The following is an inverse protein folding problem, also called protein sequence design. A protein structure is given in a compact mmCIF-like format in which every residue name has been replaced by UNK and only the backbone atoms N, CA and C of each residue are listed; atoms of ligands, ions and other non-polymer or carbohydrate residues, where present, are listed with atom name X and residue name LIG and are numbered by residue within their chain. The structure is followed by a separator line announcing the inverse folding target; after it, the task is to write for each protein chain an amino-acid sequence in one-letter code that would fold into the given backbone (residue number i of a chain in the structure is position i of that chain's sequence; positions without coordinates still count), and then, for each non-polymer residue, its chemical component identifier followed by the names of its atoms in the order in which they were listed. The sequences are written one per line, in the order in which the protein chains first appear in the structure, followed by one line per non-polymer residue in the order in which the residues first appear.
data_IF_686893029432
#
_entry.id   IF_686893029432
#
_cell.length_a   1.000
_cell.length_b   1.000
_cell.length_c   1.000
_cell.angle_alpha   90.00
_cell.angle_beta   90.00
_cell.angle_gamma   90.00
#
_symmetry.space_group_name_H-M   'P 1'
#
loop_
_entity.id
_entity.type
_entity.pdbx_description
1 polymer ?
#
# COMPACT_ATOMS: atom_id res chain seq x y z
N UNK A 1 -13.01 18.97 -15.72
CA UNK A 1 -11.69 18.13 -15.14
C UNK A 1 -11.46 16.57 -15.76
N UNK A 2 -10.08 16.72 -16.04
CA UNK A 2 -9.95 15.43 -16.51
C UNK A 2 -9.99 13.95 -15.43
N UNK A 3 -10.08 13.07 -15.56
CA UNK A 3 -10.30 11.89 -14.97
C UNK A 3 -8.22 11.70 -13.89
N UNK A 4 -7.78 12.02 -14.83
CA UNK A 4 -6.65 11.66 -14.01
C UNK A 4 -6.24 13.11 -12.58
N UNK A 5 -7.20 14.10 -13.28
CA UNK A 5 -6.53 15.48 -12.04
C UNK A 5 -7.83 15.41 -11.32
N UNK A 6 -9.68 14.88 -11.54
CA UNK A 6 -9.95 14.10 -10.32
C UNK A 6 -9.73 12.90 -9.25
N UNK A 7 -8.48 12.24 -9.59
CA UNK A 7 -7.65 11.09 -9.36
C UNK A 7 -6.57 11.72 -8.36
N UNK A 8 -6.26 12.98 -9.01
CA UNK A 8 -5.32 13.53 -7.91
C UNK A 8 -5.45 14.37 -6.80
N UNK A 9 -7.12 15.11 -7.46
CA UNK A 9 -7.52 16.12 -6.11
C UNK A 9 -8.08 15.16 -5.38
N UNK A 10 -8.85 13.94 -5.45
CA UNK A 10 -9.68 13.01 -4.79
C UNK A 10 -7.95 12.44 -3.72
N UNK A 11 -6.65 12.04 -4.23
CA UNK A 11 -6.31 11.78 -3.14
C UNK A 11 -5.29 12.71 -2.31
N UNK A 12 -5.54 14.32 -3.14
CA UNK A 12 -4.84 15.26 -2.18
C UNK A 12 -5.78 15.36 -1.06
N UNK A 13 -7.47 15.26 -1.05
CA UNK A 13 -8.38 15.52 0.03
C UNK A 13 -8.16 14.66 1.01
N UNK A 14 -7.39 12.89 0.86
CA UNK A 14 -7.02 11.95 1.43
C UNK A 14 -6.05 12.60 2.28
N UNK A 15 -4.75 12.65 1.38
CA UNK A 15 -3.57 13.43 2.43
C UNK A 15 -4.51 14.22 3.39
N UNK A 16 -4.90 15.23 2.94
CA UNK A 16 -5.29 16.65 4.19
C UNK A 16 -5.81 16.08 5.41
N UNK A 17 -6.85 15.00 4.88
CA UNK A 17 -7.72 14.09 6.30
C UNK A 17 -7.08 13.29 6.74
N UNK A 18 -6.19 12.88 6.22
CA UNK A 18 -5.00 12.22 7.44
C UNK A 18 -4.27 12.92 8.25
N UNK A 19 -3.78 13.81 7.42
CA UNK A 19 -3.25 14.87 8.31
C UNK A 19 -4.13 15.80 9.58
N UNK A 20 -4.89 16.34 9.56
CA UNK A 20 -5.97 17.02 9.70
C UNK A 20 -7.16 16.16 10.88
N UNK A 21 -7.75 15.33 10.55
CA UNK A 21 -9.08 15.12 10.92
C UNK A 21 -8.88 13.84 11.99
N UNK A 22 -7.68 13.15 11.93
CA UNK A 22 -7.72 12.25 13.54
C UNK A 22 -7.26 13.02 14.53
N UNK A 23 -6.84 14.01 14.58
CA UNK A 23 -6.84 14.77 16.32
C UNK A 23 -8.31 15.22 17.01
N UNK A 24 -9.24 15.40 15.43
CA UNK A 24 -10.67 15.92 15.66
C UNK A 24 -11.62 14.91 16.36
N UNK A 25 -11.47 13.98 15.57
CA UNK A 25 -11.94 12.60 15.42
C UNK A 25 -11.91 11.97 17.21
N UNK A 26 -10.44 11.56 17.09
CA UNK A 26 -10.19 11.37 18.91
C UNK A 26 -10.66 12.39 19.75
N UNK A 27 -10.96 13.48 19.78
CA UNK A 27 -11.59 14.46 20.65
C UNK A 27 -13.43 13.52 20.66
N UNK A 28 -13.63 13.55 19.46
CA UNK A 28 -14.95 13.16 19.44
C UNK A 28 -15.26 11.61 19.58
N UNK A 29 -14.40 10.51 19.35
CA UNK A 29 -14.25 9.41 19.86
C UNK A 29 -14.76 9.52 21.88
N UNK A 30 -13.87 10.37 22.45
CA UNK A 30 -13.53 10.02 23.78
C UNK A 30 -14.81 11.07 24.22
N UNK A 31 -15.48 11.94 23.95
CA UNK A 31 -16.63 12.60 23.96
C UNK A 31 -18.17 11.39 24.19
N UNK A 32 -17.68 10.75 23.48
CA UNK A 32 -19.03 9.62 22.64
C UNK A 32 -18.75 8.69 23.65
N UNK A 33 -17.51 8.45 24.24
CA UNK A 33 -17.38 7.57 25.12
C UNK A 33 -16.82 6.28 24.73
N UNK A 34 -15.96 6.31 23.52
CA UNK A 34 -15.32 5.35 23.00
C UNK A 34 -13.98 5.29 23.45
N UNK A 35 -13.49 4.50 24.22
CA UNK A 35 -12.15 4.65 25.20
C UNK A 35 -11.32 3.49 24.06
N UNK A 36 -11.72 2.59 23.13
CA UNK A 36 -11.06 1.40 22.71
C UNK A 36 -10.08 1.82 21.91
N UNK A 37 -8.82 1.93 21.80
CA UNK A 37 -7.96 2.08 20.65
C UNK A 37 -7.99 1.81 19.31
N UNK A 38 -8.87 -0.10 19.20
CA UNK A 38 -8.70 -0.85 18.42
C UNK A 38 -9.90 -0.21 17.41
N UNK A 39 -11.02 -0.19 18.54
CA UNK A 39 -12.26 0.59 17.81
C UNK A 39 -12.51 2.17 16.90
N UNK A 40 -11.78 2.87 17.94
CA UNK A 40 -10.58 4.04 17.12
C UNK A 40 -10.12 3.67 16.18
N UNK A 41 -8.96 2.56 15.73
CA UNK A 41 -8.47 2.58 14.57
C UNK A 41 -9.37 1.95 13.30
N UNK A 42 -10.18 1.07 13.68
CA UNK A 42 -11.05 0.75 12.45
C UNK A 42 -12.45 1.58 11.80
N UNK A 43 -13.04 2.63 13.01
CA UNK A 43 -13.19 3.52 12.31
C UNK A 43 -12.63 4.98 11.80
N UNK A 44 -11.43 4.84 12.64
CA UNK A 44 -10.59 5.55 11.30
C UNK A 44 -10.60 5.35 9.79
N UNK A 45 -10.06 4.26 10.00
CA UNK A 45 -9.97 3.68 8.35
C UNK A 45 -11.27 3.58 7.74
N UNK A 46 -12.85 3.18 8.06
CA UNK A 46 -13.87 3.47 7.20
C UNK A 46 -14.55 5.03 6.68
N UNK A 47 -13.53 6.43 8.15
CA UNK A 47 -14.20 7.61 7.93
C UNK A 47 -13.42 8.57 7.03
N UNK A 48 -11.96 7.76 6.83
CA UNK A 48 -10.96 8.48 6.55
C UNK A 48 -11.25 7.79 4.85
N UNK A 49 -11.01 6.87 4.49
CA UNK A 49 -10.69 5.90 3.37
C UNK A 49 -12.28 5.46 2.72
N UNK A 50 -13.10 4.97 3.46
CA UNK A 50 -14.36 4.36 2.91
C UNK A 50 -15.34 5.45 2.56
N UNK A 51 -15.64 6.49 3.47
CA UNK A 51 -16.35 7.90 3.14
C UNK A 51 -15.80 8.18 1.83
N UNK A 52 -14.83 8.97 2.31
CA UNK A 52 -14.61 9.94 1.24
C UNK A 52 -14.48 9.07 -0.52
N UNK A 53 -14.17 7.98 -0.60
CA UNK A 53 -14.50 6.87 -1.48
C UNK A 53 -15.61 6.74 -2.32
N UNK A 54 -16.82 6.76 -1.29
CA UNK A 54 -17.74 6.62 -1.44
C UNK A 54 -18.67 8.23 -1.90
N UNK A 55 -18.35 9.19 -0.86
CA UNK A 55 -18.55 10.25 -1.81
C UNK A 55 -18.02 11.07 -3.32
N UNK A 56 -16.92 10.45 -3.47
CA UNK A 56 -16.15 10.21 -5.04
C UNK A 56 -16.98 9.59 -5.86
N UNK A 57 -17.52 8.50 -5.50
CA UNK A 57 -18.53 7.66 -6.55
C UNK A 57 -19.71 8.78 -6.82
N UNK A 58 -19.95 8.68 -5.59
CA UNK A 58 -21.54 9.68 -5.70
C UNK A 58 -21.50 11.16 -6.45
N UNK A 59 -20.08 11.88 -6.34
CA UNK A 59 -20.73 12.82 -7.35
C UNK A 59 -19.88 12.87 -8.09
N UNK A 60 -18.85 11.81 -8.90
CA UNK A 60 -18.36 11.75 -10.07
C UNK A 60 -19.39 10.60 -10.95
N UNK A 61 -20.23 9.98 -9.92
CA UNK A 61 -21.20 9.28 -11.08
C UNK A 61 -20.25 8.06 -11.71
N UNK A 62 -19.21 7.72 -11.29
CA UNK A 62 -17.68 6.72 -11.93
C UNK A 62 -18.91 5.47 -11.91
N UNK A 63 -18.40 4.71 -13.30
CA UNK A 63 -19.26 3.19 -13.21
C UNK A 63 -18.29 2.34 -12.12
N UNK A 64 -18.58 1.83 -11.16
CA UNK A 64 -18.38 1.23 -10.11
C UNK A 64 -17.03 -0.18 -10.75
N UNK A 65 -18.27 -1.24 -11.26
CA UNK A 65 -17.28 -2.34 -11.96
C UNK A 65 -16.01 -1.99 -13.00
N UNK A 66 -16.42 -0.58 -13.29
CA UNK A 66 -14.86 -0.47 -14.06
C UNK A 66 -13.97 0.35 -13.57
N UNK A 67 -13.83 1.20 -12.54
CA UNK A 67 -13.55 1.96 -11.41
C UNK A 67 -12.50 0.89 -10.80
N UNK A 68 -13.35 0.32 -9.68
CA UNK A 68 -12.98 -0.78 -8.97
C UNK A 68 -12.28 -1.60 -9.75
N UNK A 69 -12.73 -2.03 -11.17
CA UNK A 69 -11.88 -3.83 -11.62
C UNK A 69 -12.48 -4.92 -11.36
N UNK A 70 -13.90 -5.04 -11.19
CA UNK A 70 -14.67 -5.91 -9.77
C UNK A 70 -14.55 -7.20 -11.19
N UNK A 71 -13.24 -7.83 -11.63
CA UNK A 71 -13.26 -9.04 -12.61
C UNK A 71 -13.14 -10.02 -11.64
N UNK A 72 -13.47 -11.03 -12.36
CA UNK A 72 -13.04 -12.42 -11.48
C UNK A 72 -11.32 -12.43 -12.13
N UNK A 73 -10.57 -13.27 -10.87
CA UNK A 73 -9.11 -14.07 -11.32
C UNK A 73 -9.08 -14.97 -11.30
N UNK A 74 -8.67 -15.82 -12.60
CA UNK A 74 -8.34 -17.05 -12.68
C UNK A 74 -7.40 -17.89 -11.85
N UNK A 75 -7.57 -18.71 -11.49
CA UNK A 75 -7.35 -19.88 -10.42
C UNK A 75 -5.86 -20.07 -10.81
N UNK A 76 -5.08 -19.64 -11.70
CA UNK A 76 -3.54 -20.34 -11.82
C UNK A 76 -3.04 -18.73 -11.67
N UNK A 77 -3.45 -17.63 -12.34
CA UNK A 77 -3.04 -16.29 -11.68
C UNK A 77 -3.31 -15.90 -10.19
N UNK A 78 -4.38 -16.25 -9.47
CA UNK A 78 -4.23 -16.44 -7.96
C UNK A 78 -3.36 -17.17 -7.25
N UNK A 79 -2.98 -18.91 -7.79
CA UNK A 79 -1.90 -18.84 -7.15
C UNK A 79 -0.64 -18.45 -7.14
N UNK A 80 -0.29 -17.77 -8.67
CA UNK A 80 0.84 -16.98 -8.91
C UNK A 80 1.26 -15.94 -7.54
N UNK A 81 -0.24 -15.07 -7.60
CA UNK A 81 -0.73 -13.61 -6.64
C UNK A 81 -0.10 -14.20 -5.33
N UNK A 82 -0.37 -15.35 -4.87
CA UNK A 82 -0.42 -15.96 -3.25
C UNK A 82 1.10 -15.81 -2.92
N UNK A 83 1.83 -16.98 -4.07
CA UNK A 83 3.32 -17.00 -4.02
C UNK A 83 3.71 -15.68 -4.34
N UNK A 84 3.62 -14.74 -5.22
CA UNK A 84 4.23 -13.35 -5.21
C UNK A 84 4.09 -12.60 -3.87
N UNK A 85 2.81 -12.69 -2.98
CA UNK A 85 2.66 -12.11 -2.05
C UNK A 85 3.95 -12.78 -0.93
N UNK A 86 4.01 -13.76 -0.82
CA UNK A 86 4.84 -14.53 0.05
C UNK A 86 6.51 -14.00 -0.26
N UNK A 87 6.60 -13.85 -1.03
CA UNK A 87 8.18 -13.03 -1.99
C UNK A 87 7.95 -12.06 -1.70
N UNK A 88 7.17 -10.98 -1.79
CA UNK A 88 7.20 -9.83 -1.71
C UNK A 88 7.10 -9.56 -0.08
N UNK A 89 7.40 -10.06 1.11
CA UNK A 89 7.44 -10.45 2.22
C UNK A 89 8.50 -9.73 2.77
N UNK A 90 9.97 -10.86 2.37
CA UNK A 90 11.52 -10.49 2.76
C UNK A 90 11.43 -9.05 1.71
N UNK A 91 11.62 -9.03 0.57
CA UNK A 91 11.87 -7.76 0.39
C UNK A 91 11.28 -6.54 0.69
N UNK A 92 9.83 -6.69 1.53
CA UNK A 92 9.25 -4.99 2.29
C UNK A 92 10.29 -5.51 3.45
N UNK A 93 10.73 -6.67 4.07
CA UNK A 93 11.78 -6.77 4.93
C UNK A 93 12.66 -5.92 5.20
N UNK A 94 13.40 -6.38 4.25
CA UNK A 94 14.39 -5.78 3.75
C UNK A 94 15.03 -3.94 3.44
N UNK A 95 13.90 -3.80 2.55
CA UNK A 95 13.80 -2.25 2.95
C UNK A 95 13.04 -1.74 3.67
N UNK A 96 12.29 -1.92 4.94
CA UNK A 96 11.93 -1.56 5.78
C UNK A 96 13.48 -1.58 6.92
N UNK A 97 14.13 -2.90 7.16
CA UNK A 97 15.09 -2.76 8.01
C UNK A 97 16.43 -1.31 7.19
N UNK A 98 16.30 -1.05 6.58
CA UNK A 98 17.21 -0.53 5.47
C UNK A 98 16.71 1.17 6.19
N UNK A 99 15.22 1.05 5.91
CA UNK A 99 14.59 2.50 6.71
C UNK A 99 14.62 3.01 7.94
N UNK A 100 14.49 1.45 9.43
CA UNK A 100 14.73 1.85 10.53
C UNK A 100 16.14 2.01 10.34
N UNK A 101 17.22 1.92 9.85
CA UNK A 101 18.69 2.56 10.25
C UNK A 101 18.17 3.87 10.50
N UNK A 102 17.81 4.69 10.00
CA UNK A 102 17.09 6.67 9.86
C UNK A 102 16.36 6.84 10.18
N UNK A 103 15.01 6.21 10.75
CA UNK A 103 13.69 6.67 11.24
C UNK A 103 13.17 5.72 11.96
N UNK A 104 12.12 5.91 12.74
CA UNK A 104 11.81 5.18 13.84
C UNK A 104 10.92 4.54 13.56
N UNK A 105 10.58 3.49 14.00
CA UNK A 105 9.67 2.32 14.00
C UNK A 105 8.17 2.57 14.43
N UNK A 106 7.30 3.03 14.32
CA UNK A 106 6.04 3.46 14.73
C UNK A 106 5.33 2.95 14.83
N UNK A 107 5.34 1.64 14.00
CA UNK A 107 4.42 0.20 13.74
C UNK A 107 4.95 -0.62 15.24
N UNK A 108 6.17 -0.80 14.99
CA UNK A 108 6.09 -1.56 16.28
C UNK A 108 5.86 -1.14 17.50
N UNK A 109 6.14 -0.12 18.00
CA UNK A 109 5.11 0.87 19.06
C UNK A 109 3.44 0.41 19.07
N UNK A 110 3.16 0.58 18.45
CA UNK A 110 1.84 0.44 18.03
C UNK A 110 1.00 -0.77 18.17
N UNK A 111 1.76 -2.20 17.29
CA UNK A 111 1.46 -3.54 17.63
C UNK A 111 1.98 -4.00 18.92
N UNK A 112 2.59 -3.50 19.57
CA UNK A 112 3.09 -3.74 21.15
C UNK A 112 1.61 -2.78 22.20
N UNK A 113 1.38 -2.04 21.84
CA UNK A 113 -0.02 -1.53 22.59
C UNK A 113 -1.12 -2.14 22.31
N UNK A 114 -1.12 -2.92 21.45
CA UNK A 114 -2.34 -3.75 20.83
C UNK A 114 -2.09 -5.59 20.86
N UNK A 115 -0.90 -5.54 21.88
CA UNK A 115 -0.80 -7.43 21.73
C UNK A 115 -1.27 -7.81 22.33
N UNK A 116 -1.82 -7.54 23.43
CA UNK A 116 -3.22 -8.72 24.52
C UNK A 116 -4.70 -8.68 22.96
N UNK A 117 -4.68 -7.82 22.08
CA UNK A 117 -5.57 -8.16 20.92
C UNK A 117 -5.99 -9.59 20.73
N UNK A 118 -7.10 -10.25 20.74
CA UNK A 118 -7.46 -11.74 20.02
C UNK A 118 -6.90 -11.52 18.60
N UNK A 119 -5.78 -12.87 17.95
CA UNK A 119 -5.53 -13.01 16.72
C UNK A 119 -6.24 -12.25 15.72
N UNK A 120 -7.28 -13.49 16.16
CA UNK A 120 -8.35 -13.16 14.76
C UNK A 120 -9.11 -11.71 14.44
N UNK A 121 -9.07 -10.43 15.50
CA UNK A 121 -9.34 -9.33 15.78
C UNK A 121 -8.14 -8.24 15.37
N UNK A 122 -6.93 -8.62 15.43
CA UNK A 122 -5.75 -8.10 14.90
C UNK A 122 -5.36 -8.65 13.56
N UNK A 123 -6.36 -9.70 12.72
CA UNK A 123 -6.36 -9.67 11.63
C UNK A 123 -6.90 -8.65 10.98
N UNK A 124 -8.32 -8.89 11.56
CA UNK A 124 -9.42 -8.02 10.81
C UNK A 124 -8.96 -6.03 11.06
N UNK A 125 -8.51 -5.78 11.67
CA UNK A 125 -7.99 -4.93 12.08
C UNK A 125 -6.75 -4.51 11.67
N UNK A 126 -5.63 -5.05 11.05
CA UNK A 126 -4.13 -4.95 10.59
C UNK A 126 -4.22 -5.61 9.09
N UNK A 127 -5.04 -6.51 9.00
CA UNK A 127 -4.72 -7.51 7.36
C UNK A 127 -6.14 -6.88 6.97
N UNK A 128 -6.81 -7.31 7.08
CA UNK A 128 -8.11 -7.38 6.01
C UNK A 128 -8.86 -5.96 5.91
N UNK A 129 -8.87 -4.97 7.61
CA UNK A 129 -9.41 -3.39 6.98
C UNK A 129 -8.52 -2.88 6.17
N UNK A 130 -7.25 -2.76 6.36
CA UNK A 130 -6.48 -1.98 5.37
C UNK A 130 -6.66 -2.30 4.11
N UNK A 131 -6.41 -3.81 3.39
CA UNK A 131 -6.37 -4.73 2.57
C UNK A 131 -7.55 -4.04 1.85
N UNK A 132 -8.94 -4.24 2.34
CA UNK A 132 -10.14 -3.82 1.77
C UNK A 132 -10.21 -1.79 1.70
N UNK A 133 -10.04 -1.29 2.36
CA UNK A 133 -10.01 0.60 2.58
C UNK A 133 -9.34 0.53 1.79
N UNK A 134 -7.98 1.00 2.01
CA UNK A 134 -6.80 1.31 1.18
C UNK A 134 -6.88 0.75 -0.23
N UNK A 135 -7.10 -0.60 -1.10
CA UNK A 135 -6.96 -1.00 -2.05
C UNK A 135 -8.16 0.12 -2.93
N UNK A 136 -9.52 -0.07 -2.36
CA UNK A 136 -10.82 0.87 -3.09
C UNK A 136 -9.81 2.13 -3.30
N UNK A 137 -9.45 3.00 -2.49
CA UNK A 137 -9.03 4.32 -2.61
C UNK A 137 -7.95 4.10 -3.85
N UNK A 138 -6.83 3.39 -3.28
CA UNK A 138 -5.53 3.53 -4.45
C UNK A 138 -5.98 2.94 -5.20
N UNK A 139 -6.27 1.55 -5.90
CA UNK A 139 -6.03 0.83 -6.68
C UNK A 139 -7.75 0.93 -7.33
N UNK A 140 -8.88 1.18 -6.76
CA UNK A 140 -9.63 1.55 -7.43
C UNK A 140 -9.73 3.43 -7.98
N UNK A 141 -9.91 3.82 -7.12
CA UNK A 141 -10.00 5.33 -7.60
C UNK A 141 -8.68 6.13 -8.18
N UNK A 142 -7.99 6.07 -7.29
CA UNK A 142 -6.73 6.70 -7.94
C UNK A 142 -5.98 6.18 -9.03
N UNK A 143 -5.76 4.79 -9.10
CA UNK A 143 -5.19 3.99 -10.26
C UNK A 143 -6.19 4.35 -11.81
N UNK A 144 -7.76 3.90 -11.39
CA UNK A 144 -8.65 4.22 -12.86
C UNK A 144 -8.33 5.84 -13.31
N UNK A 145 -7.54 7.11 -12.29
CA UNK A 145 -7.01 7.81 -13.03
C UNK A 145 -6.08 7.28 -14.33
N UNK A 146 -4.98 7.05 -13.73
CA UNK A 146 -4.13 6.73 -14.83
C UNK A 146 -4.25 5.90 -15.75
N UNK A 147 -5.55 5.96 -16.57
CA UNK A 147 -5.97 4.77 -17.56
C UNK A 147 -5.53 4.74 -18.78
N UNK A 148 -5.14 5.95 -18.61
CA UNK A 148 -4.35 6.32 -20.08
C UNK A 148 -3.19 6.46 -20.10
N UNK A 149 -2.40 5.87 -19.34
CA UNK A 149 -1.02 5.97 -19.00
C UNK A 149 -0.76 4.26 -19.23
N UNK A 150 0.85 3.93 -19.38
CA UNK A 150 1.22 2.62 -19.48
C UNK A 150 1.44 2.13 -18.31
N UNK A 151 1.17 0.85 -18.03
CA UNK A 151 1.16 -0.08 -16.74
C UNK A 151 2.25 0.48 -16.25
N UNK A 152 3.37 0.63 -16.48
CA UNK A 152 4.54 0.76 -15.92
C UNK A 152 4.29 2.53 -15.34
N UNK A 153 4.26 3.17 -16.22
CA UNK A 153 4.34 4.74 -15.25
C UNK A 153 3.14 4.94 -14.15
N UNK A 154 1.91 4.18 -14.77
CA UNK A 154 0.32 4.58 -13.44
C UNK A 154 1.03 3.55 -12.16
N UNK A 155 1.20 2.40 -12.38
CA UNK A 155 2.27 1.88 -11.27
C UNK A 155 3.27 2.57 -10.71
N UNK A 156 4.22 3.11 -11.51
CA UNK A 156 5.44 4.25 -10.69
C UNK A 156 4.83 5.01 -9.81
N UNK A 157 3.63 5.79 -10.23
CA UNK A 157 3.17 7.12 -9.87
C UNK A 157 1.85 6.86 -8.46
N UNK A 158 1.16 5.84 -9.08
CA UNK A 158 0.42 5.85 -7.89
C UNK A 158 1.29 4.43 -6.95
N UNK A 159 2.20 3.92 -6.87
CA UNK A 159 3.47 3.20 -6.00
C UNK A 159 3.76 4.44 -5.36
N UNK A 160 4.13 5.36 -5.88
CA UNK A 160 4.69 6.66 -4.83
C UNK A 160 3.73 7.24 -4.07
N UNK A 161 2.55 7.30 -4.62
CA UNK A 161 1.34 8.15 -3.75
C UNK A 161 0.45 6.95 -2.89
N UNK A 162 1.00 5.63 -3.22
CA UNK A 162 0.65 4.52 -2.05
C UNK A 162 1.91 4.58 -0.62
N UNK A 163 3.18 5.60 -0.94
CA UNK A 163 4.53 5.64 -0.20
C UNK A 163 3.79 6.92 0.89
N UNK A 164 3.48 7.97 0.17
CA UNK A 164 2.76 9.07 0.57
C UNK A 164 1.75 8.75 1.63
N UNK A 165 0.91 7.76 0.95
CA UNK A 165 -0.34 7.50 1.63
C UNK A 165 -0.41 7.28 3.42
N UNK A 166 1.00 6.54 3.64
CA UNK A 166 1.05 6.10 5.26
C UNK A 166 1.54 7.43 5.69
N UNK A 167 2.17 8.31 5.37
CA UNK A 167 2.36 9.41 6.34
C UNK A 167 3.48 9.30 7.39
N UNK A 168 4.30 8.33 6.80
CA UNK A 168 5.69 7.77 8.04
C UNK A 168 7.05 7.54 6.68
N UNK A 169 8.34 8.03 6.98
CA UNK A 169 9.08 7.77 6.26
C UNK A 169 9.94 6.96 6.36
N UNK A 170 9.69 5.76 7.49
CA UNK A 170 10.13 4.38 8.08
C UNK A 170 9.39 3.49 6.77
N UNK A 171 7.93 3.61 6.53
CA UNK A 171 7.02 3.13 6.09
C UNK A 171 7.33 3.63 4.39
N UNK A 172 7.41 4.44 3.79
CA UNK A 172 7.20 5.52 2.75
C UNK A 172 7.89 4.37 1.48
N UNK A 173 9.18 4.10 1.54
CA UNK A 173 9.86 2.91 1.09
C UNK A 173 9.85 1.84 -0.24
N UNK A 174 9.31 1.21 1.41
CA UNK A 174 8.57 -0.31 1.38
C UNK A 174 7.27 -0.12 0.89
N UNK A 175 6.66 1.05 1.26
CA UNK A 175 5.16 0.95 1.17
C UNK A 175 4.90 1.42 -0.69
N UNK A 176 6.05 2.04 -1.14
CA UNK A 176 6.24 3.08 -2.46
C UNK A 176 6.49 1.50 -3.42
N UNK A 177 6.98 0.62 -3.15
CA UNK A 177 7.79 -0.69 -4.05
C UNK A 177 6.46 -1.48 -3.99
N UNK A 178 5.62 -1.58 -2.83
CA UNK A 178 4.42 -2.71 -2.93
C UNK A 178 3.22 -2.45 -3.57
N UNK A 179 3.46 -0.77 -3.51
CA UNK A 179 2.32 0.33 -4.16
C UNK A 179 2.43 0.06 -5.84
N UNK A 180 3.70 0.09 -6.37
CA UNK A 180 4.17 -0.18 -7.84
C UNK A 180 3.54 -1.90 -8.05
N UNK A 181 3.89 -2.79 -7.08
CA UNK A 181 3.76 -4.30 -7.22
C UNK A 181 2.47 -4.30 -7.50
N UNK A 182 1.69 -4.09 -6.76
CA UNK A 182 -0.11 -3.85 -6.76
C UNK A 182 -1.04 -3.37 -7.91
N UNK A 183 0.01 -2.31 -8.29
CA UNK A 183 -1.15 -1.23 -9.39
C UNK A 183 -0.75 -2.04 -10.47
N UNK A 184 0.81 -2.63 -10.66
CA UNK A 184 1.27 -3.66 -11.78
C UNK A 184 0.11 -4.31 -11.99
N UNK A 185 0.40 -5.36 -11.12
CA UNK A 185 -0.39 -6.59 -10.95
C UNK A 185 -2.43 -6.58 -11.77
N UNK A 186 -2.64 -5.53 -10.89
CA UNK A 186 -4.01 -4.84 -11.01
C UNK A 186 -4.12 -4.71 -12.69
N UNK A 187 -3.33 -3.53 -13.10
CA UNK A 187 -3.03 -3.55 -14.69
C UNK A 187 -3.29 -4.76 -15.58
N UNK A 188 -2.28 -5.80 -15.41
CA UNK A 188 -2.35 -7.08 -15.79
C UNK A 188 -3.59 -8.02 -16.13
N UNK A 189 -4.32 -8.33 -14.21
CA UNK A 189 -5.21 -8.87 -13.94
C UNK A 189 -6.53 -8.03 -14.06
N UNK A 190 -6.41 -7.41 -14.42
CA UNK A 190 -7.80 -6.11 -14.60
C UNK A 190 -8.61 -6.90 -13.59
N UNK A 191 -8.10 -6.54 -12.35
CA UNK A 191 -8.95 -7.27 -11.17
C UNK A 191 -8.48 -6.41 -9.72
N UNK A 192 -8.89 -6.06 -8.48
CA UNK A 192 -8.83 -5.77 -7.81
C UNK A 192 -8.55 -6.21 -6.77
N UNK A 193 -9.21 -7.71 -6.81
CA UNK A 193 -8.95 -8.70 -5.93
C UNK A 193 -7.74 -8.91 -5.69
N UNK A 194 -6.89 -8.72 -6.53
CA UNK A 194 -5.40 -9.17 -6.84
C UNK A 194 -4.32 -8.55 -5.93
N UNK A 195 -4.93 -6.98 -5.87
CA UNK A 195 -4.07 -6.97 -4.72
C UNK A 195 -4.82 -6.59 -3.27
N UNK A 196 -6.08 -6.60 -3.10
CA UNK A 196 -6.74 -7.02 -2.10
C UNK A 196 -6.37 -8.18 -1.40
N UNK A 197 -5.80 -9.52 -2.13
CA UNK A 197 -5.68 -10.71 -1.44
C UNK A 197 -3.92 -10.59 -1.20
N UNK A 198 -3.14 -9.78 -1.81
CA UNK A 198 -1.80 -9.37 -1.95
C UNK A 198 -1.40 -8.78 -0.73
N UNK A 199 -2.53 -7.84 -0.66
CA UNK A 199 -2.10 -6.51 0.79
C UNK A 199 -3.05 -7.65 1.79
N UNK A 200 -3.74 -8.41 2.24
CA UNK A 200 -4.38 -8.66 3.11
C UNK A 200 -3.57 -10.29 3.78
N UNK A 201 -2.39 -11.12 2.65
CA UNK A 201 -1.42 -12.12 2.95
C UNK A 201 -0.25 -11.31 3.57
N UNK A 202 0.34 -10.08 2.72
CA UNK A 202 1.11 -9.66 3.36
C UNK A 202 1.11 -8.68 5.05
N UNK A 203 -0.01 -8.19 5.04
CA UNK A 203 -0.37 -7.69 6.41
C UNK A 203 -0.28 -9.21 7.37
N UNK A 204 -0.92 -10.20 6.98
CA UNK A 204 -1.22 -11.41 7.49
C UNK A 204 -0.19 -11.49 8.12
N UNK A 205 0.80 -11.62 7.23
CA UNK A 205 1.89 -12.94 7.89
C UNK A 205 2.60 -11.86 8.98
N UNK A 206 2.75 -10.31 8.59
CA UNK A 206 3.34 -9.75 9.81
C UNK A 206 2.47 -9.63 11.02
N UNK A 207 0.96 -9.70 11.05
CA UNK A 207 0.78 -9.48 12.12
C UNK A 207 0.79 -11.16 12.96
N UNK A 208 0.41 -11.77 11.93
CA UNK A 208 1.25 -13.44 13.12
C UNK A 208 2.88 -13.39 13.21
N UNK A 209 3.58 -13.13 12.83
CA UNK A 209 5.49 -12.83 13.02
C UNK A 209 5.10 -11.80 14.34
N UNK A 210 4.20 -10.95 14.08
CA UNK A 210 4.58 -10.05 15.39
C UNK A 210 3.72 -11.04 16.96
N UNK A 211 2.83 -11.79 16.46
CA UNK A 211 2.30 -12.24 17.16
C UNK A 211 2.99 -14.13 17.34
N UNK A 212 3.80 -14.46 17.01
CA UNK A 212 4.52 -15.17 17.21
C UNK A 212 5.82 -14.75 18.01
N UNK A 213 6.44 -13.80 17.92
CA UNK A 213 6.92 -13.01 18.49
C UNK A 213 6.57 -12.55 19.68
N UNK A 214 6.22 -12.08 19.98
CA UNK A 214 5.46 -11.62 21.73
C UNK A 214 4.81 -12.56 22.23
N UNK A 215 4.18 -14.13 21.49
CA UNK A 215 4.37 -15.40 22.52
C UNK A 215 5.69 -15.87 22.73
N UNK A 216 6.53 -15.43 22.05
CA UNK A 216 7.95 -16.07 22.08
C UNK A 216 8.95 -15.72 23.09
N UNK A 217 8.35 -13.97 23.21
CA UNK A 217 9.05 -12.98 23.74
C UNK A 217 9.11 -13.05 25.32
N UNK A 218 7.81 -13.83 25.66
CA UNK A 218 7.65 -14.08 26.88
C UNK A 218 8.55 -14.98 27.85
N UNK A 219 9.14 -15.96 26.65
CA UNK A 219 9.84 -16.74 26.92
C UNK A 219 11.67 -16.87 26.90
N UNK A 220 12.03 -15.90 25.74
CA UNK A 220 13.22 -15.42 25.48
C UNK A 220 13.81 -14.39 26.23
N UNK A 221 12.96 -13.59 26.85
CA UNK A 221 13.18 -12.12 27.30
C UNK A 221 14.02 -12.22 28.55
N UNK A 222 15.01 -13.26 28.68
CA UNK A 222 16.08 -13.59 29.76
C UNK A 222 17.67 -13.51 29.03
N UNK A 223 18.04 -13.40 27.56
CA UNK A 223 19.54 -13.95 27.09
C UNK A 223 19.81 -13.05 26.57
N UNK A 224 19.29 -12.28 25.79
CA UNK A 224 20.32 -11.14 24.54
C UNK A 224 19.34 -9.71 24.43
N UNK A 225 19.71 -8.56 24.99
CA UNK A 225 19.16 -7.20 24.57
C UNK A 225 19.90 -6.99 23.03
N UNK A 226 19.68 -6.95 21.72
CA UNK A 226 19.65 -6.69 20.69
C UNK A 226 19.57 -5.24 20.26
N UNK A 227 20.58 -4.67 20.19
CA UNK A 227 20.67 -3.22 19.45
C UNK A 227 19.81 -2.76 18.78
N UNK A 228 18.76 -1.84 18.75
CA UNK A 228 18.01 -1.10 17.90
C UNK A 228 18.97 -1.07 16.37
N UNK A 229 18.68 -0.97 15.33
CA UNK A 229 19.27 -0.81 13.91
C UNK A 229 19.31 0.67 13.49
N UNK A 230 18.74 1.54 14.31
CA UNK A 230 19.07 2.99 14.46
C UNK A 230 20.32 3.61 15.37
N UNK A 231 20.71 2.88 16.67
CA UNK A 231 21.68 3.33 16.71
C UNK A 231 22.76 2.28 16.94
N UNK A 232 22.64 1.30 15.50
CA UNK A 232 24.15 0.80 15.31
C UNK A 232 24.76 1.67 15.07
N UNK A 233 26.24 1.69 15.01
CA UNK A 233 27.33 2.79 14.17
C UNK A 233 27.62 2.25 12.81
N UNK A 234 28.13 4.23 12.56
CA UNK A 234 28.33 3.79 10.61
C UNK A 234 28.37 2.60 9.79
N UNK A 235 29.96 2.23 10.29
CA UNK A 235 30.02 0.83 9.48
C UNK A 235 29.22 -0.45 10.09
N UNK A 236 28.55 -0.88 10.98
CA UNK A 236 27.10 -1.42 10.76
C UNK A 236 26.49 -1.75 10.57
N UNK A 237 26.21 -0.36 10.48
CA UNK A 237 24.81 0.41 9.80
C UNK A 237 25.19 -0.22 7.58
N UNK A 238 26.53 0.36 7.57
CA UNK A 238 26.80 -0.58 5.76
C UNK A 238 26.35 -1.58 6.37
N UNK A 239 27.52 -2.48 6.46
CA UNK A 239 27.69 -4.01 6.55
C UNK A 239 25.86 -4.52 6.76
N UNK A 240 24.77 -3.89 7.75
CA UNK A 240 23.82 -4.62 7.70
C UNK A 240 23.31 -4.36 6.27
N UNK A 241 23.02 -3.00 5.23
CA UNK A 241 22.94 -2.29 4.79
C UNK A 241 22.90 -3.02 3.30
N UNK A 242 24.32 -3.12 3.13
CA UNK A 242 24.72 -4.14 2.37
C UNK A 242 23.96 -5.77 1.66
N UNK A 243 24.29 -6.39 3.24
CA UNK A 243 23.15 -7.91 2.80
C UNK A 243 22.38 -7.29 2.68
N UNK A 244 21.31 -6.48 3.31
CA UNK A 244 19.59 -6.21 3.07
C UNK A 244 19.41 -5.80 1.55
N UNK A 245 20.49 -4.94 0.46
CA UNK A 245 20.40 -4.78 -0.98
C UNK A 245 20.31 -6.01 -1.07
N UNK A 246 21.33 -6.82 -0.81
CA UNK A 246 21.48 -8.27 -1.86
C UNK A 246 20.52 -8.79 -1.63
N UNK A 247 19.74 -9.39 -0.41
CA UNK A 247 18.56 -10.21 -0.81
C UNK A 247 17.67 -9.22 -1.01
N UNK A 248 17.72 -8.20 -0.61
CA UNK A 248 16.40 -7.38 -1.30
C UNK A 248 16.46 -7.46 -3.19
N UNK A 249 17.44 -7.73 -3.26
CA UNK A 249 17.70 -7.71 -4.96
C UNK A 249 17.52 -8.69 -5.51
N UNK A 250 18.14 -9.75 -4.75
CA UNK A 250 17.97 -11.71 -4.94
C UNK A 250 15.70 -11.49 -4.91
N UNK A 251 15.37 -11.29 -4.08
CA UNK A 251 14.11 -11.27 -4.18
C UNK A 251 13.16 -10.70 -5.48
N UNK A 252 13.29 -9.16 -5.51
CA UNK A 252 13.22 -8.29 -6.62
C UNK A 252 13.28 -8.51 -7.44
N UNK A 253 14.75 -10.07 -8.23
CA UNK A 253 14.53 -10.28 -9.38
C UNK A 253 13.81 -11.69 -9.83
N UNK A 254 13.30 -12.55 -8.63
CA UNK A 254 12.57 -13.86 -8.57
C UNK A 254 10.79 -12.66 -8.51
N UNK A 255 10.50 -11.53 -8.03
CA UNK A 255 9.29 -10.84 -8.32
C UNK A 255 9.51 -10.94 -9.66
N UNK A 256 9.97 -9.95 -10.41
CA UNK A 256 9.91 -9.86 -11.75
C UNK A 256 9.70 -11.06 -12.12
N UNK A 257 10.50 -11.95 -11.88
CA UNK A 257 10.05 -13.28 -12.99
C UNK A 257 8.84 -13.49 -12.91
N UNK A 258 8.31 -13.64 -11.58
CA UNK A 258 6.80 -14.18 -11.02
C UNK A 258 5.40 -13.24 -11.91
N UNK A 259 6.01 -12.15 -11.86
CA UNK A 259 5.30 -11.28 -12.23
C UNK A 259 5.12 -11.09 -13.57
N UNK A 260 6.61 -11.16 -14.65
CA UNK A 260 6.51 -10.84 -16.02
C UNK A 260 5.24 -12.70 -16.47
N UNK A 261 5.97 -13.89 -16.07
CA UNK A 261 4.99 -15.10 -16.05
C UNK A 261 3.59 -14.85 -16.01
N UNK A 262 3.03 -14.50 -14.76
CA UNK A 262 1.68 -13.74 -14.83
C UNK A 262 1.24 -12.99 -15.86
N UNK A 263 1.78 -11.79 -16.13
CA UNK A 263 1.59 -11.00 -17.43
C UNK A 263 1.63 -12.00 -18.82
N UNK A 264 2.57 -13.22 -18.94
CA UNK A 264 2.95 -13.87 -20.48
C UNK A 264 1.28 -14.46 -20.20
N UNK A 265 0.73 -15.06 -19.25
CA UNK A 265 -0.38 -16.01 -19.12
C UNK A 265 -1.63 -15.35 -19.14
N UNK A 266 -1.50 -13.96 -19.18
CA UNK A 266 -2.84 -13.03 -18.81
C UNK A 266 -2.73 -12.89 -20.74
N UNK A 267 -2.13 -12.30 -21.25
CA UNK A 267 -1.48 -12.33 -22.87
C UNK A 267 -2.02 -13.58 -23.61
N UNK A 268 -1.63 -14.43 -23.25
CA UNK A 268 -1.39 -15.56 -24.07
C UNK A 268 -3.09 -16.26 -23.87
N UNK A 269 -3.74 -15.93 -23.17
CA UNK A 269 -5.26 -16.22 -22.34
C UNK A 269 -6.32 -15.08 -23.41
N UNK A 270 -5.96 -13.91 -23.49
CA UNK A 270 -6.79 -13.07 -24.38
C UNK A 270 -6.48 -13.24 -26.11
N UNK A 271 -4.92 -13.50 -26.44
CA UNK A 271 -5.02 -14.08 -27.47
C UNK A 271 -5.53 -15.51 -28.17
N UNK A 272 -5.97 -16.64 -27.21
CA UNK A 272 -6.80 -17.28 -27.39
C UNK A 272 -8.54 -17.21 -27.58
N UNK A 273 -8.91 -16.20 -26.34
CA UNK A 273 -10.29 -15.98 -26.32
C UNK A 273 -10.82 -15.43 -27.36
N UNK A 274 -10.19 -14.97 -28.10
CA UNK A 274 -10.86 -13.71 -29.48
C UNK A 274 -11.07 -12.51 -29.26
N UNK A 275 -11.36 -12.29 -27.46
CA UNK A 275 -11.59 -11.28 -26.80
C UNK A 275 -10.39 -10.58 -26.85
N UNK A 276 -10.83 -9.32 -27.70
CA UNK A 276 -9.82 -8.21 -27.93
C UNK A 276 -10.19 -7.38 -26.62
N UNK A 277 -10.03 -7.59 -25.29
CA UNK A 277 -9.80 -6.85 -23.81
C UNK A 277 -8.70 -6.09 -24.04
N UNK A 278 -7.70 -6.20 -24.32
CA UNK A 278 -6.41 -5.26 -23.73
C UNK A 278 -6.17 -4.77 -25.34
N UNK A 279 -6.47 -5.64 -26.58
CA UNK A 279 -6.18 -5.12 -27.74
C UNK A 279 -7.31 -3.75 -28.01
N UNK A 280 -8.15 -3.94 -27.53
CA UNK A 280 -9.25 -2.51 -27.89
C UNK A 280 -8.93 -1.30 -26.83
N UNK A 281 -8.70 -1.93 -25.71
CA UNK A 281 -8.28 -0.84 -24.64
C UNK A 281 -6.97 -0.06 -24.83
N UNK A 282 -5.44 -0.66 -25.86
CA UNK A 282 -4.40 -0.34 -25.88
C UNK A 282 -4.25 0.15 -27.27
N UNK A 283 -5.30 -0.31 -28.49
CA UNK A 283 -5.32 0.55 -29.65
C UNK A 283 -6.32 1.87 -29.62
N UNK A 284 -7.32 2.09 -28.43
CA UNK A 284 -7.84 3.46 -28.49
C UNK A 284 -7.05 4.64 -27.92
N UNK A 285 -5.78 4.61 -27.26
CA UNK A 285 -5.42 5.35 -26.27
C UNK A 285 -4.00 5.50 -27.46
N UNK A 286 -3.39 5.47 -28.37
CA UNK A 286 -2.37 5.80 -29.08
C UNK A 286 -2.46 7.30 -29.78
N UNK A 287 -3.86 7.72 -30.01
CA UNK A 287 -4.15 8.87 -30.38
C UNK A 287 -4.69 10.26 -29.70
N UNK A 288 -5.10 9.83 -28.59
CA UNK A 288 -5.46 11.50 -27.44
C UNK A 288 -4.02 11.75 -26.80
N UNK A 289 -3.93 12.82 -26.86
CA UNK A 289 -2.98 14.12 -26.02
C UNK A 289 -2.88 13.57 -24.01
N UNK A 290 -1.63 12.15 -24.23
CA UNK A 290 -0.94 12.25 -22.71
C UNK A 290 -1.16 13.06 -21.82
N UNK A 291 -2.45 13.46 -20.71
CA UNK A 291 -2.15 14.60 -19.89
C UNK A 291 -0.84 14.17 -19.26
N UNK A 292 -0.50 15.27 -18.69
CA UNK A 292 0.80 15.40 -17.50
C UNK A 292 0.54 14.85 -16.59
N UNK A 293 1.04 13.74 -16.01
CA UNK A 293 1.23 13.43 -14.54
C UNK A 293 1.28 14.61 -13.89
N UNK A 294 2.21 14.97 -13.72
CA UNK A 294 2.86 15.79 -13.28
C UNK A 294 1.95 17.26 -13.15
N UNK A 295 0.98 17.28 -12.68
CA UNK A 295 -0.12 18.34 -12.79
C UNK A 295 0.09 19.07 -11.65
N UNK A 296 -0.97 20.37 -11.14
CA UNK A 296 -0.60 21.15 -9.94
C UNK A 296 -0.87 20.29 -8.86
N UNK A 297 -1.80 19.70 -8.50
CA UNK A 297 -2.59 18.59 -7.82
C UNK A 297 -1.33 17.40 -7.25
N UNK A 298 -0.97 16.59 -8.02
CA UNK A 298 0.02 16.21 -8.48
C UNK A 298 1.25 16.77 -6.76
N UNK A 299 1.84 18.21 -7.75
CA UNK A 299 2.83 18.92 -6.77
C UNK A 299 2.83 18.80 -5.46
N UNK A 300 1.19 19.90 -5.16
CA UNK A 300 0.86 19.93 -3.68
C UNK A 300 1.29 18.68 -2.92
N UNK A 301 0.45 17.89 -3.65
CA UNK A 301 0.22 16.27 -2.66
C UNK A 301 1.86 16.09 -2.26
N UNK A 302 2.70 16.25 -3.02
CA UNK A 302 4.47 15.95 -2.83
C UNK A 302 5.01 17.40 -2.07
N UNK A 303 4.58 18.42 -2.10
CA UNK A 303 4.76 19.61 -1.10
C UNK A 303 4.13 19.38 -0.05
N UNK A 304 3.49 19.35 0.80
CA UNK A 304 2.12 19.12 1.66
C UNK A 304 2.68 17.97 2.13
N UNK A 305 2.76 16.90 1.79
CA UNK A 305 3.53 15.35 2.20
C UNK A 305 5.18 15.62 3.00
N UNK A 306 5.88 16.66 2.15
CA UNK A 306 7.23 16.91 2.18
C UNK A 306 7.09 18.00 3.69
N UNK A 307 6.35 18.93 3.31
CA UNK A 307 6.99 20.25 4.82
C UNK A 307 5.97 19.09 5.80
N UNK A 308 4.65 18.20 5.82
CA UNK A 308 4.27 17.78 6.91
C UNK A 308 5.44 16.65 7.61
N UNK A 309 6.18 15.86 7.10
CA UNK A 309 7.17 15.14 7.36
C UNK A 309 8.33 15.88 7.85
N UNK A 310 8.64 16.60 6.97
CA UNK A 310 10.05 18.00 7.84
C UNK A 310 9.98 18.22 8.96
N UNK A 311 8.09 18.95 9.16
CA UNK A 311 7.51 19.13 10.84
C UNK A 311 7.65 18.17 11.38
N UNK A 312 6.80 16.83 11.19
CA UNK A 312 7.12 16.21 12.22
C UNK A 312 8.11 15.23 12.67
N UNK A 313 9.21 15.53 12.48
CA UNK A 313 10.78 14.90 12.31
C UNK A 313 11.43 16.07 12.86
N UNK A 314 11.50 17.15 12.51
CA UNK A 314 12.25 18.11 13.24
C UNK A 314 12.05 19.06 14.21
N UNK A 315 10.77 19.35 14.07
CA UNK A 315 9.85 20.68 15.11
C UNK A 315 9.17 19.81 16.33
N UNK A 316 8.30 18.92 15.47
CA UNK A 316 7.18 18.25 16.85
C UNK A 316 8.40 16.86 18.04
#
# INVERSE_FOLDING_TARGET
MSKLQRSNIYFLILVLLTIFLPEYLIKTYLLMGINDIRVMQFLNHVILFLVPAIIYVVVTKVNIKETFRLNKIHLKDLLLIILISFVCYPLMGCISAISQMFFTNNIGTFMAAIADTPYWAMLLLMAVTPAITEEVTLRGIVLSGYDKQSKFKAALITGVLFGIFHMDFQQFLYAAVLGFIFAYIVRITNSIFASVIMHFIINGISVTAQKVLFSAEELISQVVEEPSLIDLSFNMKLTYMSTYILVGVTFGVLIYKLIHRLEVWNIERQGVTGESGEASYLRDVSDEPKESVINWSFILIVVIYLSFMIYDVYIR
#
